data_IF_568271034446
#
_entry.id   IF_568271034446
#
_cell.length_a   1.000
_cell.length_b   1.000
_cell.length_c   1.000
_cell.angle_alpha   90.00
_cell.angle_beta   90.00
_cell.angle_gamma   90.00
#
_symmetry.space_group_name_H-M   'P 1'
#
loop_
_entity.id
_entity.type
_entity.pdbx_description
1 polymer ?
#
# COMPACT_ATOMS: atom_id res chain seq x y z
N UNK A 1 16.45 33.73 -41.79
CA UNK A 1 15.31 34.90 -41.73
C UNK A 1 14.19 33.48 -42.11
N UNK A 2 13.36 32.91 -40.87
CA UNK A 2 12.06 32.09 -40.81
C UNK A 2 11.79 30.87 -41.12
N UNK A 3 11.30 30.08 -40.04
CA UNK A 3 10.96 30.06 -39.10
C UNK A 3 10.88 28.60 -38.61
N UNK A 4 11.03 28.64 -37.00
CA UNK A 4 10.26 27.90 -36.24
C UNK A 4 9.41 26.75 -36.29
N UNK A 5 9.57 25.39 -36.13
CA UNK A 5 8.65 24.47 -35.79
C UNK A 5 9.23 22.98 -35.49
N UNK A 6 9.01 23.14 -34.32
CA UNK A 6 9.82 22.20 -33.47
C UNK A 6 8.91 20.83 -33.47
N UNK A 7 9.57 19.49 -33.93
CA UNK A 7 8.99 18.08 -33.77
C UNK A 7 9.81 17.91 -32.63
N UNK A 8 9.39 17.72 -31.01
CA UNK A 8 10.06 17.20 -30.36
C UNK A 8 8.76 16.36 -29.41
N UNK A 9 9.80 15.14 -29.59
CA UNK A 9 8.50 13.87 -29.36
C UNK A 9 8.72 13.98 -27.96
N UNK A 10 7.33 13.99 -27.33
CA UNK A 10 6.44 13.11 -26.08
C UNK A 10 7.45 13.57 -25.11
N UNK A 11 7.41 14.31 -24.16
CA UNK A 11 7.98 14.94 -23.25
C UNK A 11 7.40 13.70 -21.89
N UNK A 12 8.11 13.05 -21.55
CA UNK A 12 7.68 12.19 -20.47
C UNK A 12 7.91 11.88 -18.96
N UNK A 13 7.66 13.49 -19.03
CA UNK A 13 8.24 13.34 -17.25
C UNK A 13 7.78 14.73 -16.45
N UNK A 14 6.53 14.94 -16.80
CA UNK A 14 5.66 16.65 -16.24
C UNK A 14 5.52 16.07 -15.07
N UNK A 15 6.39 16.16 -13.89
CA UNK A 15 6.01 16.01 -12.25
C UNK A 15 5.86 17.80 -11.70
N UNK A 16 4.83 17.97 -12.33
CA UNK A 16 4.26 19.35 -11.96
C UNK A 16 2.53 19.07 -11.49
N UNK A 17 2.54 18.73 -10.63
CA UNK A 17 0.64 18.82 -10.17
C UNK A 17 1.05 18.03 -8.95
N UNK A 18 1.16 18.05 -7.63
CA UNK A 18 0.36 18.48 -6.84
C UNK A 18 0.73 19.19 -6.08
N UNK A 19 0.46 20.76 -5.66
CA UNK A 19 0.48 21.64 -4.36
C UNK A 19 -0.15 20.75 -3.55
N UNK A 20 0.19 20.64 -2.12
CA UNK A 20 0.16 19.99 -0.81
C UNK A 20 1.07 19.65 -0.04
N UNK A 21 1.62 21.02 0.23
CA UNK A 21 3.04 21.43 1.35
C UNK A 21 1.68 22.19 2.51
N UNK A 22 0.94 21.87 2.64
CA UNK A 22 0.68 22.25 4.29
C UNK A 22 1.73 21.92 5.81
N UNK A 23 1.55 22.74 6.88
CA UNK A 23 2.40 22.36 7.63
C UNK A 23 2.46 21.63 9.09
N UNK A 24 1.14 20.31 8.57
CA UNK A 24 0.67 19.85 9.55
C UNK A 24 -0.03 18.10 8.87
N UNK A 25 1.04 17.34 8.57
CA UNK A 25 1.07 16.46 8.09
C UNK A 25 1.43 15.24 8.92
N UNK A 26 0.60 14.72 10.13
CA UNK A 26 0.68 13.56 11.30
C UNK A 26 0.28 12.09 10.71
N UNK A 27 1.12 11.97 9.58
CA UNK A 27 0.93 10.16 8.98
C UNK A 27 2.10 9.72 7.46
N UNK A 28 3.27 10.86 7.28
CA UNK A 28 4.48 10.29 7.01
C UNK A 28 5.84 9.96 7.64
N UNK A 29 5.66 9.09 8.49
CA UNK A 29 6.75 8.27 9.44
C UNK A 29 7.02 7.42 7.75
N UNK A 30 8.10 7.57 6.99
CA UNK A 30 8.33 6.70 5.97
C UNK A 30 8.76 5.04 6.44
N UNK A 31 7.40 4.68 6.71
CA UNK A 31 7.26 3.23 7.06
C UNK A 31 8.31 2.62 6.07
N UNK A 32 9.46 1.78 6.65
CA UNK A 32 10.48 0.61 5.89
C UNK A 32 9.89 -0.18 5.11
N UNK A 33 9.49 0.26 4.09
CA UNK A 33 8.71 -1.14 3.35
C UNK A 33 9.33 -2.38 2.76
N UNK A 34 8.86 -3.69 2.80
CA UNK A 34 9.51 -4.85 2.55
C UNK A 34 8.90 -5.03 1.72
N UNK A 35 9.74 -5.53 0.59
CA UNK A 35 9.03 -6.51 -0.46
C UNK A 35 8.66 -7.53 -0.09
N UNK A 36 7.53 -7.88 -0.47
CA UNK A 36 6.85 -9.34 0.41
C UNK A 36 6.50 -10.47 -1.49
N UNK A 37 5.98 -9.63 -2.42
CA UNK A 37 6.43 -10.37 -3.66
C UNK A 37 6.76 -9.68 -4.32
N UNK A 38 7.80 -10.41 -5.03
CA UNK A 38 9.31 -10.22 -6.00
C UNK A 38 8.94 -10.29 -7.09
N UNK A 39 8.15 -10.65 -7.58
CA UNK A 39 7.87 -11.27 -8.82
C UNK A 39 6.78 -9.96 -9.75
N UNK A 40 5.73 -9.39 -8.84
CA UNK A 40 5.19 -8.41 -9.17
C UNK A 40 5.00 -6.66 -8.23
N UNK A 41 6.38 -6.70 -7.45
CA UNK A 41 6.85 -5.87 -6.20
C UNK A 41 6.12 -5.25 -5.76
N UNK A 42 5.29 -6.14 -4.72
CA UNK A 42 4.10 -5.44 -3.79
C UNK A 42 5.13 -5.66 -2.77
N UNK A 43 4.80 -4.60 -2.07
CA UNK A 43 5.17 -4.49 -0.75
C UNK A 43 4.33 -4.59 0.90
N UNK A 44 4.83 -4.85 2.30
CA UNK A 44 3.79 -5.34 2.94
C UNK A 44 3.11 -3.93 3.36
N UNK A 45 3.35 -2.89 3.12
CA UNK A 45 3.09 -2.05 3.17
C UNK A 45 1.84 -1.41 2.28
N UNK A 46 1.70 -2.21 0.80
CA UNK A 46 0.76 -2.10 -0.10
C UNK A 46 -0.46 -3.24 0.49
N UNK A 47 0.14 -4.48 1.09
CA UNK A 47 -0.77 -5.45 1.26
C UNK A 47 -1.65 -4.47 2.67
N UNK A 48 -0.90 -4.39 3.54
CA UNK A 48 -1.64 -3.43 4.98
C UNK A 48 -2.33 -1.99 4.11
N UNK A 49 -2.05 -1.51 3.56
CA UNK A 49 -3.22 -0.43 3.05
C UNK A 49 -4.49 -1.68 2.06
N UNK A 50 -4.05 -2.52 1.47
CA UNK A 50 -5.31 -3.41 0.87
C UNK A 50 -6.17 -3.95 2.05
N UNK A 51 -5.43 -4.26 3.06
CA UNK A 51 -6.39 -4.71 4.16
C UNK A 51 -7.40 -3.47 4.81
N UNK A 52 -6.43 -2.60 5.04
CA UNK A 52 -7.51 -1.18 5.80
C UNK A 52 -8.45 -0.72 4.30
N UNK A 53 -8.10 -0.97 3.18
CA UNK A 53 -9.45 -0.78 2.36
C UNK A 53 -10.13 -2.28 2.03
N UNK A 54 -10.32 -2.64 3.17
CA UNK A 54 -11.53 -3.62 3.53
C UNK A 54 -11.10 -5.59 2.57
N UNK A 55 -9.73 -5.40 2.07
CA UNK A 55 -9.03 -6.72 1.79
C UNK A 55 -9.28 -7.36 2.88
N UNK A 56 -9.92 -9.12 3.15
CA UNK A 56 -10.01 -9.84 4.01
C UNK A 56 -9.33 -10.95 3.25
N UNK A 57 -9.03 -11.34 2.73
CA UNK A 57 -8.38 -13.06 1.94
C UNK A 57 -7.33 -12.54 0.89
N UNK A 58 -6.41 -13.63 1.01
CA UNK A 58 -5.37 -13.91 0.24
C UNK A 58 -5.57 -13.87 -1.63
N UNK A 59 -7.00 -13.99 -1.83
CA UNK A 59 -7.73 -14.12 -3.12
C UNK A 59 -8.12 -12.70 -3.89
N UNK A 60 -8.58 -11.96 -2.48
CA UNK A 60 -9.07 -10.40 -3.22
C UNK A 60 -7.51 -9.99 -3.29
N UNK A 61 -6.41 -9.87 -2.20
CA UNK A 61 -5.41 -9.69 -2.24
C UNK A 61 -4.48 -9.44 -3.79
N UNK A 62 -4.63 -10.72 -4.32
CA UNK A 62 -4.24 -10.82 -5.48
C UNK A 62 -4.72 -10.48 -6.80
N UNK A 63 -6.12 -10.84 -6.43
CA UNK A 63 -7.23 -9.71 -7.98
C UNK A 63 -6.52 -8.02 -7.62
N UNK A 64 -6.23 -7.88 -6.39
CA UNK A 64 -6.41 -6.21 -6.38
C UNK A 64 -4.76 -5.85 -6.66
N UNK A 65 -3.94 -6.80 -6.44
CA UNK A 65 -2.20 -6.33 -5.96
C UNK A 65 -1.44 -7.02 -7.21
N UNK A 66 -1.74 -8.37 -7.29
CA UNK A 66 -1.09 -9.24 -8.30
C UNK A 66 -0.18 -10.18 -7.50
N UNK A 67 -0.45 -9.98 -5.75
CA UNK A 67 0.44 -10.99 -5.00
C UNK A 67 0.10 -12.41 -5.36
N UNK A 68 1.25 -13.27 -5.63
CA UNK A 68 1.18 -15.07 -5.58
C UNK A 68 0.69 -14.70 -6.98
N UNK A 69 0.30 -14.30 -8.03
CA UNK A 69 -0.05 -14.77 -9.12
C UNK A 69 0.69 -15.37 -9.86
N UNK A 70 2.32 -15.52 -9.70
CA UNK A 70 3.60 -15.47 -10.41
C UNK A 70 3.95 -16.82 -9.97
N UNK A 71 4.60 -17.37 -9.03
CA UNK A 71 4.84 -18.11 -8.28
C UNK A 71 4.17 -18.34 -6.93
N UNK A 72 3.74 -17.88 -6.97
CA UNK A 72 3.01 -18.43 -5.39
C UNK A 72 3.86 -18.24 -4.33
N UNK A 73 4.85 -18.31 -3.96
CA UNK A 73 5.98 -18.41 -2.93
C UNK A 73 5.46 -17.21 -1.51
N UNK A 74 5.01 -16.12 -2.24
CA UNK A 74 4.21 -14.98 -1.37
C UNK A 74 2.98 -15.22 -0.45
N UNK A 75 2.27 -15.74 -0.79
CA UNK A 75 0.74 -16.50 -0.39
C UNK A 75 0.83 -16.48 1.30
N UNK A 76 1.85 -17.38 1.70
CA UNK A 76 1.54 -17.70 3.13
C UNK A 76 2.19 -16.85 4.11
N UNK A 77 3.26 -15.68 3.53
CA UNK A 77 3.53 -14.58 4.01
C UNK A 77 2.19 -13.52 4.02
N UNK A 78 2.46 -13.06 2.88
CA UNK A 78 1.02 -11.95 2.85
C UNK A 78 -0.45 -12.37 3.63
N UNK A 79 -0.95 -13.44 3.64
CA UNK A 79 -2.13 -14.28 4.30
C UNK A 79 -1.37 -13.70 6.06
N UNK A 80 -0.21 -13.74 6.52
CA UNK A 80 0.27 -13.63 8.29
C UNK A 80 -0.17 -12.28 8.18
N UNK A 81 0.07 -11.62 7.00
CA UNK A 81 0.35 -9.70 7.19
C UNK A 81 -0.73 -9.42 7.13
N UNK A 82 -1.78 -10.10 6.19
CA UNK A 82 -3.79 -10.02 5.77
C UNK A 82 -4.00 -10.23 7.77
N UNK A 83 -3.66 -11.28 7.69
CA UNK A 83 -4.39 -11.78 9.80
C UNK A 83 -3.63 -10.87 10.26
N UNK A 84 -2.83 -10.84 10.49
CA UNK A 84 -1.73 -9.84 11.59
C UNK A 84 -2.39 -8.28 11.98
N UNK A 85 -3.17 -7.74 10.40
CA UNK A 85 -3.74 -6.23 10.18
C UNK A 85 -5.15 -6.74 11.05
N UNK A 86 -5.76 -7.25 10.75
CA UNK A 86 -7.02 -7.72 11.29
C UNK A 86 -6.99 -8.23 12.82
N UNK A 87 -6.08 -9.10 13.41
CA UNK A 87 -5.71 -9.64 14.95
C UNK A 87 -5.49 -8.11 15.56
N UNK A 88 -4.95 -6.89 15.17
CA UNK A 88 -4.55 -5.54 15.79
C UNK A 88 -5.99 -4.58 16.00
N UNK A 89 -6.52 -4.87 15.19
CA UNK A 89 -7.86 -4.09 15.05
C UNK A 89 -8.87 -4.60 16.30
N UNK A 90 -8.53 -5.01 16.99
CA UNK A 90 -8.81 -5.58 18.76
C UNK A 90 -8.82 -4.64 19.76
N UNK A 91 -7.53 -3.44 19.85
CA UNK A 91 -7.01 -3.06 21.24
C UNK A 91 -6.81 -1.56 20.97
N UNK A 92 -7.47 -0.69 21.18
CA UNK A 92 -7.22 0.66 21.31
C UNK A 92 -7.30 1.00 23.00
N UNK A 93 -6.87 0.53 23.81
CA UNK A 93 -7.23 0.67 25.23
C UNK A 93 -6.22 1.01 26.00
N UNK A 94 -5.06 2.22 26.54
CA UNK A 94 -4.70 2.36 27.88
C UNK A 94 -5.87 2.78 28.89
N UNK A 95 -6.53 1.70 29.42
CA UNK A 95 -6.69 1.78 30.68
C UNK A 95 -8.13 1.64 31.29
N UNK A 96 -8.80 0.96 29.62
CA UNK A 96 -10.07 0.23 29.88
C UNK A 96 -10.62 -0.55 29.36
N UNK A 97 -10.30 -1.53 28.81
CA UNK A 97 -10.87 -2.65 28.36
C UNK A 97 -11.43 -4.02 28.76
N UNK A 98 -12.02 -4.05 29.89
CA UNK A 98 -12.35 -5.29 30.99
C UNK A 98 -14.13 -5.76 30.57
N UNK A 99 -14.95 -4.67 29.41
CA UNK A 99 -15.90 -4.52 30.07
C UNK A 99 -17.22 -4.93 28.90
N UNK A 100 -16.69 -5.84 27.74
CA UNK A 100 -16.96 -6.11 26.77
C UNK A 100 -16.97 -7.31 25.93
N UNK A 101 -16.14 -8.62 26.93
CA UNK A 101 -16.36 -9.85 25.83
C UNK A 101 -17.87 -10.85 27.07
N UNK A 102 -18.85 -9.71 27.13
CA UNK A 102 -19.54 -10.56 27.64
C UNK A 102 -20.54 -11.76 26.44
#
# INVERSE_FOLDING_TARGET
MVQARSLLAIDTHSHSRLNGFGPFRPAAVQAIAVYVCICNGVTDHQIREAAANGCRTVSELTMRTGAGSTCGSCLDMAGDILAEHHAVAGFPLPMLGDALAA
#
